data_IF_593318914852
#
_entry.id   IF_593318914852
#
_cell.length_a   1.000
_cell.length_b   1.000
_cell.length_c   1.000
_cell.angle_alpha   90.00
_cell.angle_beta   90.00
_cell.angle_gamma   90.00
#
_symmetry.space_group_name_H-M   'P 1'
#
loop_
_entity.id
_entity.type
_entity.pdbx_description
1 polymer ?
#
# COMPACT_ATOMS: atom_id res chain seq x y z
N UNK A 1 2.90 3.18 34.53
CA UNK A 1 1.99 3.45 33.61
C UNK A 1 1.08 2.33 33.40
N UNK A 2 -0.25 2.98 34.19
CA UNK A 2 -1.52 2.32 33.58
C UNK A 2 -1.50 1.53 32.32
N UNK A 3 -1.91 0.08 32.58
CA UNK A 3 -2.09 -0.63 31.08
C UNK A 3 -3.81 -0.28 31.13
N UNK A 4 -4.18 0.85 30.26
CA UNK A 4 -5.11 0.89 29.67
C UNK A 4 -5.82 -0.35 29.26
N UNK A 5 -7.21 -1.29 29.96
CA UNK A 5 -7.54 -2.16 29.36
C UNK A 5 -7.74 -1.94 27.68
N UNK A 6 -7.79 -2.95 27.07
CA UNK A 6 -7.54 -2.67 25.59
C UNK A 6 -9.29 -3.46 25.33
N UNK A 7 -9.85 -2.24 24.37
CA UNK A 7 -11.37 -2.65 24.24
C UNK A 7 -11.41 -4.20 24.07
N UNK A 8 -13.26 -4.23 23.59
CA UNK A 8 -13.43 -5.77 23.35
C UNK A 8 -12.94 -6.61 21.79
N UNK A 9 -13.02 -5.24 21.17
CA UNK A 9 -12.79 -5.46 19.39
C UNK A 9 -11.27 -5.67 19.21
N UNK A 10 -10.83 -4.74 19.95
CA UNK A 10 -9.18 -4.47 19.82
C UNK A 10 -8.36 -5.96 20.41
N UNK A 11 -8.93 -6.54 21.26
CA UNK A 11 -8.86 -8.11 22.14
C UNK A 11 -9.23 -8.90 21.15
N UNK A 12 -10.52 -9.59 20.47
CA UNK A 12 -10.78 -9.82 19.34
C UNK A 12 -9.87 -9.80 17.76
N UNK A 13 -9.73 -9.13 17.52
CA UNK A 13 -8.83 -8.66 16.67
C UNK A 13 -7.22 -9.31 16.80
N UNK A 14 -6.83 -8.85 18.10
CA UNK A 14 -5.69 -9.89 18.44
C UNK A 14 -5.73 -11.52 18.11
N UNK A 15 -6.78 -12.21 18.39
CA UNK A 15 -7.09 -13.60 18.39
C UNK A 15 -7.00 -13.51 17.12
N UNK A 16 -7.91 -13.47 16.22
CA UNK A 16 -8.09 -13.25 14.70
C UNK A 16 -6.69 -13.22 14.09
N UNK A 17 -5.75 -12.51 14.53
CA UNK A 17 -4.66 -12.07 13.92
C UNK A 17 -3.84 -13.57 14.23
N UNK A 18 -3.52 -13.60 15.31
CA UNK A 18 -3.08 -14.59 15.45
C UNK A 18 -3.66 -15.90 14.82
N UNK A 19 -4.48 -16.70 14.66
CA UNK A 19 -5.24 -17.26 14.16
C UNK A 19 -4.89 -17.48 12.74
N UNK A 20 -4.64 -16.45 12.08
CA UNK A 20 -4.29 -16.54 10.54
C UNK A 20 -2.80 -16.66 10.52
N UNK A 21 -1.96 -15.95 11.57
CA UNK A 21 -0.69 -16.24 11.73
C UNK A 21 -0.06 -17.72 12.19
N UNK A 22 -0.83 -18.62 12.56
CA UNK A 22 -0.68 -19.93 12.72
C UNK A 22 -1.02 -20.76 11.86
N UNK A 23 -2.13 -20.62 11.16
CA UNK A 23 -3.24 -21.82 11.05
C UNK A 23 -2.63 -21.23 9.09
N UNK A 24 -2.46 -20.18 8.48
CA UNK A 24 -2.77 -19.84 7.21
C UNK A 24 -1.86 -20.07 6.68
N UNK A 25 -1.72 -20.46 5.37
CA UNK A 25 -0.72 -20.22 4.46
C UNK A 25 0.16 -19.68 3.52
N UNK A 26 -0.29 -18.33 4.21
CA UNK A 26 -0.23 -17.18 3.36
C UNK A 26 -0.97 -16.54 2.40
N UNK A 27 -1.89 -17.31 2.20
CA UNK A 27 -2.66 -16.75 1.23
C UNK A 27 -3.72 -15.53 1.56
N UNK A 28 -3.84 -14.62 0.36
CA UNK A 28 -3.78 -13.06 1.02
C UNK A 28 -5.51 -13.48 1.57
N UNK A 29 -5.95 -12.07 2.82
CA UNK A 29 -6.68 -12.63 3.25
C UNK A 29 -7.36 -11.08 3.85
N UNK A 30 -8.70 -10.15 3.68
CA UNK A 30 -9.36 -9.07 3.49
C UNK A 30 -9.32 -9.00 5.36
N UNK A 31 -10.28 -9.96 5.94
CA UNK A 31 -10.56 -10.12 7.17
C UNK A 31 -9.48 -9.76 8.07
N UNK A 32 -8.26 -10.69 7.92
CA UNK A 32 -6.61 -10.52 8.81
C UNK A 32 -6.17 -9.45 8.24
N UNK A 33 -5.59 -8.86 7.17
CA UNK A 33 -6.04 -7.18 7.11
C UNK A 33 -6.40 -6.25 7.17
N UNK A 34 -7.78 -6.40 7.28
CA UNK A 34 -8.94 -5.37 8.21
C UNK A 34 -8.63 -5.14 9.56
N UNK A 35 -8.43 -6.73 10.61
CA UNK A 35 -8.14 -6.96 11.83
C UNK A 35 -6.76 -6.11 11.83
N UNK A 36 -5.81 -6.31 11.22
CA UNK A 36 -4.25 -5.85 11.65
C UNK A 36 -4.62 -4.40 11.82
N UNK A 37 -5.26 -3.75 10.66
CA UNK A 37 -5.33 -2.25 10.76
C UNK A 37 -6.01 -1.70 11.45
N UNK A 38 -6.56 -2.42 12.20
CA UNK A 38 -7.23 -2.46 13.54
C UNK A 38 -6.46 -2.09 14.77
N UNK A 39 -5.56 -3.30 14.80
CA UNK A 39 -4.63 -3.32 15.98
C UNK A 39 -3.51 -1.79 15.82
N UNK A 40 -3.50 -1.75 14.00
CA UNK A 40 -2.33 -0.12 14.15
C UNK A 40 -3.17 0.89 14.40
N UNK A 41 -4.47 1.03 14.42
CA UNK A 41 -5.33 1.99 14.95
C UNK A 41 -5.73 1.87 16.38
N UNK A 42 -5.56 0.71 17.16
CA UNK A 42 -5.42 1.05 18.77
C UNK A 42 -3.98 1.53 18.90
N UNK A 43 -2.61 1.27 18.09
CA UNK A 43 -1.49 1.45 18.67
C UNK A 43 -1.49 2.92 18.50
N UNK A 44 -2.17 3.63 17.18
CA UNK A 44 -2.13 5.06 17.47
C UNK A 44 -2.10 6.26 18.93
N UNK A 45 -3.38 5.37 19.64
CA UNK A 45 -3.19 6.14 21.12
C UNK A 45 -2.33 5.50 22.31
N UNK A 46 -1.48 4.63 22.01
CA UNK A 46 -1.01 3.79 23.34
C UNK A 46 0.58 3.82 22.86
N UNK A 47 0.83 3.76 21.52
CA UNK A 47 2.43 3.89 21.34
C UNK A 47 3.24 5.42 21.67
N UNK A 48 4.29 4.82 22.31
CA UNK A 48 5.30 6.58 22.45
C UNK A 48 5.73 6.98 20.92
N UNK A 49 5.66 8.04 20.93
CA UNK A 49 6.18 9.05 19.43
C UNK A 49 7.04 8.57 18.91
N UNK A 50 8.19 7.75 20.03
CA UNK A 50 9.72 7.47 19.22
C UNK A 50 9.35 6.38 18.44
N UNK A 51 8.59 5.28 19.15
CA UNK A 51 8.55 3.86 18.29
C UNK A 51 7.46 3.49 17.39
N UNK A 52 7.98 3.09 16.79
CA UNK A 52 6.91 2.74 15.25
C UNK A 52 5.67 1.83 15.80
N UNK A 53 4.57 2.06 15.30
CA UNK A 53 3.17 1.34 15.76
C UNK A 53 3.55 0.07 15.45
N UNK A 54 3.71 -0.58 14.49
CA UNK A 54 3.97 -1.68 14.36
C UNK A 54 4.95 -3.00 15.59
N UNK A 55 5.52 -1.67 16.37
CA UNK A 55 6.41 -2.65 17.60
C UNK A 55 5.56 -2.95 18.68
N UNK A 56 4.70 -1.70 19.15
CA UNK A 56 3.77 -1.77 19.90
C UNK A 56 2.34 -2.80 19.32
N UNK A 57 1.88 -3.47 18.20
CA UNK A 57 1.26 -4.89 18.00
C UNK A 57 1.97 -5.57 17.91
N UNK A 58 3.53 -6.05 17.72
CA UNK A 58 4.28 -7.08 17.92
C UNK A 58 4.53 -7.21 19.40
N UNK A 59 4.19 -6.30 20.58
CA UNK A 59 4.00 -6.63 21.40
C UNK A 59 2.84 -7.33 22.09
N UNK A 60 1.96 -6.31 21.62
CA UNK A 60 0.60 -7.26 22.19
C UNK A 60 0.36 -8.40 21.27
N UNK A 61 0.40 -8.58 20.29
CA UNK A 61 0.50 -10.36 19.67
C UNK A 61 1.45 -11.43 20.32
N UNK A 62 2.38 -10.73 20.60
CA UNK A 62 3.32 -12.20 21.55
C UNK A 62 3.00 -12.17 22.70
N UNK A 63 2.03 -10.82 23.42
CA UNK A 63 1.59 -10.84 24.69
C UNK A 63 0.45 -11.98 24.80
N UNK A 64 -0.21 -11.64 24.04
CA UNK A 64 -1.58 -12.49 23.66
C UNK A 64 -1.47 -13.92 23.07
N UNK A 65 -0.45 -14.10 22.62
CA UNK A 65 -0.09 -15.88 21.50
C UNK A 65 0.85 -16.31 23.26
N UNK A 66 1.33 -15.60 23.98
CA UNK A 66 1.67 -16.64 25.36
C UNK A 66 0.34 -16.69 26.23
N UNK A 67 -0.64 -16.16 26.72
CA UNK A 67 -1.92 -16.47 26.93
C UNK A 67 -2.86 -17.95 26.59
N UNK A 68 -2.70 -17.61 25.35
CA UNK A 68 -3.20 -18.39 24.07
C UNK A 68 -2.47 -19.65 24.22
N UNK A 69 -1.39 -19.86 24.35
CA UNK A 69 -0.90 -21.05 24.40
C UNK A 69 -1.00 -21.72 25.60
N UNK A 70 -1.33 -20.97 26.70
CA UNK A 70 -1.97 -21.96 28.04
C UNK A 70 -3.34 -21.65 28.51
N UNK A 71 -4.49 -21.46 27.46
CA UNK A 71 -5.88 -21.22 27.56
C UNK A 71 -6.53 -22.42 26.56
N UNK A 72 -5.76 -22.16 25.34
CA UNK A 72 -6.35 -22.60 23.89
C UNK A 72 -6.14 -23.78 23.55
N UNK A 73 -6.32 -24.70 23.59
CA UNK A 73 -5.67 -26.08 22.77
C UNK A 73 -5.20 -26.01 21.29
N UNK A 74 -6.20 -25.06 20.70
CA UNK A 74 -5.69 -24.52 19.25
C UNK A 74 -4.59 -24.14 18.59
N UNK A 75 -3.83 -23.37 20.30
CA UNK A 75 -2.36 -22.73 20.19
C UNK A 75 -1.53 -23.86 20.85
N UNK A 76 -1.66 -24.90 21.01
CA UNK A 76 -0.69 -25.97 21.63
C UNK A 76 0.46 -26.13 20.92
N UNK A 77 0.24 -26.04 19.55
CA UNK A 77 1.25 -25.56 18.88
C UNK A 77 1.35 -24.78 18.26
N UNK A 78 2.22 -23.83 18.51
CA UNK A 78 2.25 -21.99 17.91
C UNK A 78 3.49 -21.77 17.48
N UNK A 79 4.85 -22.79 17.08
CA UNK A 79 5.96 -22.59 16.47
C UNK A 79 5.57 -21.78 15.35
N UNK A 80 4.82 -21.90 14.67
CA UNK A 80 4.73 -20.79 13.34
C UNK A 80 4.84 -19.77 13.67
N UNK A 81 3.21 -18.99 14.33
CA UNK A 81 3.05 -17.91 14.92
C UNK A 81 4.25 -17.22 15.74
N UNK A 82 4.81 -18.19 16.31
CA UNK A 82 5.78 -17.33 17.14
C UNK A 82 7.14 -17.27 16.41
N UNK A 83 7.34 -17.49 15.09
CA UNK A 83 8.64 -17.36 14.21
C UNK A 83 8.04 -16.67 13.20
N UNK A 84 6.81 -16.35 12.89
CA UNK A 84 6.35 -15.42 12.30
C UNK A 84 5.92 -13.78 12.88
N UNK A 85 6.01 -14.20 13.97
CA UNK A 85 5.79 -13.13 14.81
C UNK A 85 7.30 -12.44 15.11
N UNK A 86 8.41 -13.19 15.42
CA UNK A 86 9.47 -12.68 14.99
C UNK A 86 10.43 -12.18 13.66
N UNK A 87 9.95 -12.79 12.96
CA UNK A 87 10.66 -12.51 11.27
C UNK A 87 9.69 -11.10 11.34
N UNK A 88 8.30 -10.95 10.97
CA UNK A 88 7.51 -10.09 11.02
C UNK A 88 8.20 -8.59 11.38
N UNK A 89 7.64 -8.52 12.71
CA UNK A 89 8.11 -7.56 13.71
C UNK A 89 9.48 -7.06 14.42
N UNK A 90 10.32 -8.50 13.95
CA UNK A 90 11.68 -7.93 14.57
C UNK A 90 13.17 -7.94 13.70
N UNK A 91 12.70 -8.61 12.53
CA UNK A 91 13.88 -9.26 11.43
C UNK A 91 13.46 -8.64 10.68
N UNK A 92 12.33 -8.39 9.70
CA UNK A 92 11.90 -8.05 8.48
C UNK A 92 12.03 -5.87 8.51
N UNK A 93 11.69 -5.63 9.13
CA UNK A 93 11.90 -4.22 8.84
C UNK A 93 12.83 -3.53 9.15
N UNK A 94 14.05 -3.66 9.89
CA UNK A 94 15.28 -3.78 9.57
C UNK A 94 16.21 -4.06 8.55
N UNK A 95 15.75 -5.42 8.34
CA UNK A 95 16.39 -6.14 6.96
C UNK A 95 15.86 -5.65 5.73
N UNK A 96 15.17 -4.92 5.64
CA UNK A 96 14.16 -4.29 4.52
C UNK A 96 14.72 -3.27 4.19
N UNK A 97 15.04 -2.12 5.13
CA UNK A 97 15.39 -1.05 5.24
C UNK A 97 17.24 -1.21 4.76
N UNK A 98 17.62 -2.40 5.18
CA UNK A 98 19.40 -2.36 4.58
C UNK A 98 19.57 -2.80 3.66
N UNK A 99 18.07 -3.52 3.31
CA UNK A 99 18.42 -3.84 1.73
C UNK A 99 17.72 -2.81 0.67
N UNK A 100 17.24 -1.78 1.61
CA UNK A 100 16.62 -0.95 0.30
C UNK A 100 17.34 0.61 0.66
N UNK A 101 18.76 0.51 1.30
CA UNK A 101 19.42 1.52 2.18
C UNK A 101 19.74 2.76 1.05
N UNK A 102 20.07 2.21 -0.20
CA UNK A 102 20.38 3.22 -1.05
C UNK A 102 19.09 3.84 -1.79
N UNK A 103 18.02 3.57 -1.62
CA UNK A 103 16.82 4.09 -2.44
C UNK A 103 15.58 4.68 -1.36
N UNK A 104 15.85 3.76 0.13
CA UNK A 104 14.55 4.18 0.60
C UNK A 104 15.10 4.85 2.57
N UNK A 105 16.35 5.50 2.20
CA UNK A 105 16.81 6.12 3.43
C UNK A 105 15.87 6.96 3.58
N UNK A 106 15.79 8.15 2.64
CA UNK A 106 14.92 8.95 3.89
C UNK A 106 13.04 8.99 3.88
N UNK A 107 12.88 7.40 4.14
CA UNK A 107 11.93 7.45 4.17
C UNK A 107 11.87 6.84 6.01
N UNK A 108 10.93 7.10 6.60
CA UNK A 108 10.87 7.06 7.83
C UNK A 108 10.06 5.18 8.43
N UNK A 109 10.01 5.11 9.54
CA UNK A 109 9.39 3.48 10.00
C UNK A 109 7.81 3.36 9.77
N UNK A 110 7.00 4.69 10.33
CA UNK A 110 5.86 4.43 10.46
C UNK A 110 5.57 4.85 8.99
N UNK A 111 5.79 5.55 8.44
CA UNK A 111 5.49 5.39 6.60
C UNK A 111 5.30 4.18 6.08
N UNK A 112 6.69 3.44 6.31
CA UNK A 112 6.97 2.25 5.31
C UNK A 112 6.33 1.20 5.99
N UNK A 113 6.48 0.99 6.89
CA UNK A 113 5.55 -0.15 8.11
C UNK A 113 4.36 -0.29 8.71
N UNK A 114 3.41 0.49 7.56
CA UNK A 114 2.24 0.19 7.75
C UNK A 114 1.15 -0.86 8.01
N UNK A 115 0.27 -1.38 8.48
CA UNK A 115 -1.02 -2.21 8.95
C UNK A 115 -0.50 -3.34 7.57
N UNK A 116 -0.83 -2.60 6.24
CA UNK A 116 -1.12 -3.65 5.17
C UNK A 116 0.18 -3.68 4.83
N UNK A 117 1.83 -3.11 4.55
CA UNK A 117 2.47 -3.08 4.53
C UNK A 117 3.43 -4.47 5.13
N UNK A 118 2.95 -4.30 6.24
CA UNK A 118 3.30 -5.40 7.52
C UNK A 118 2.18 -6.83 7.01
N UNK A 119 1.08 -6.58 6.68
CA UNK A 119 0.47 -7.42 6.15
C UNK A 119 0.66 -8.61 5.24
N UNK A 120 0.84 -7.68 3.88
CA UNK A 120 1.55 -8.35 2.48
C UNK A 120 2.98 -9.06 3.18
N UNK A 121 3.99 -8.50 3.87
CA UNK A 121 5.08 -9.34 4.52
C UNK A 121 4.34 -10.65 5.12
N UNK A 122 3.65 -10.31 6.06
CA UNK A 122 3.28 -11.67 6.61
C UNK A 122 2.59 -12.73 5.86
N UNK A 123 1.94 -12.19 4.48
CA UNK A 123 1.61 -13.62 3.63
C UNK A 123 3.05 -13.85 2.86
N UNK A 124 3.79 -12.98 2.43
CA UNK A 124 4.69 -13.61 1.98
C UNK A 124 5.65 -14.99 3.00
N UNK A 125 6.13 -14.71 4.17
CA UNK A 125 6.46 -15.28 5.22
C UNK A 125 5.98 -16.24 5.32
N UNK A 126 4.75 -16.18 5.59
CA UNK A 126 3.41 -17.54 5.53
C UNK A 126 3.54 -18.53 4.35
N UNK A 127 3.74 -18.12 3.05
CA UNK A 127 3.81 -18.29 1.69
C UNK A 127 5.51 -19.55 1.88
N UNK A 128 6.32 -18.97 2.45
CA UNK A 128 7.60 -19.82 2.10
C UNK A 128 7.46 -21.38 2.84
N UNK A 129 6.28 -21.42 3.98
CA UNK A 129 5.67 -22.47 4.54
C UNK A 129 7.30 -23.10 5.63
N UNK A 130 6.59 -24.28 6.49
CA UNK A 130 7.76 -24.89 7.39
C UNK A 130 8.93 -25.70 6.46
N UNK A 131 10.05 -25.95 6.84
CA UNK A 131 10.40 -25.84 8.49
C UNK A 131 10.52 -24.61 8.94
N UNK A 132 10.56 -23.80 10.56
CA UNK A 132 10.36 -23.23 10.77
C UNK A 132 11.81 -22.65 11.75
N UNK A 133 12.74 -23.77 11.45
CA UNK A 133 13.97 -24.10 12.16
C UNK A 133 14.80 -22.99 11.24
N UNK A 134 14.95 -22.75 10.26
CA UNK A 134 16.00 -21.87 9.72
C UNK A 134 15.02 -20.55 8.40
N UNK A 135 14.13 -20.63 9.33
CA UNK A 135 12.93 -19.23 8.58
C UNK A 135 13.74 -17.70 8.11
N UNK A 136 14.37 -17.64 9.79
CA UNK A 136 15.58 -16.11 9.19
C UNK A 136 16.67 -15.88 8.20
N UNK A 137 16.71 -17.29 7.64
CA UNK A 137 17.46 -17.00 6.02
C UNK A 137 17.07 -16.93 5.29
N UNK A 138 15.87 -17.75 5.26
CA UNK A 138 14.77 -17.09 3.77
C UNK A 138 14.45 -15.45 3.88
N UNK A 139 14.65 -14.87 4.87
CA UNK A 139 14.14 -13.15 4.95
C UNK A 139 14.79 -12.89 3.31
N UNK A 140 15.69 -12.58 3.06
CA UNK A 140 16.05 -12.56 1.47
C UNK A 140 15.31 -12.65 0.55
N UNK A 141 14.36 -13.94 0.64
CA UNK A 141 13.59 -14.56 -0.25
C UNK A 141 12.66 -13.59 -0.04
N UNK A 142 12.00 -13.57 0.96
CA UNK A 142 10.91 -12.74 1.22
C UNK A 142 11.06 -11.28 0.61
N UNK A 143 12.03 -10.67 0.97
CA UNK A 143 12.55 -9.20 0.27
C UNK A 143 11.56 -9.31 -1.21
N UNK A 144 12.96 -10.31 -1.52
CA UNK A 144 12.51 -10.72 -3.11
C UNK A 144 11.23 -10.96 -3.65
N UNK A 145 10.46 -11.39 -2.73
CA UNK A 145 9.13 -11.61 -3.81
C UNK A 145 7.96 -11.04 -3.33
N UNK A 146 8.71 -9.99 -2.19
CA UNK A 146 7.96 -8.53 -2.08
C UNK A 146 7.93 -7.61 -2.51
N UNK A 147 9.15 -7.21 -3.16
CA UNK A 147 9.54 -6.43 -4.56
C UNK A 147 9.04 -6.70 -5.71
N UNK A 148 7.67 -6.77 -5.97
CA UNK A 148 7.13 -6.83 -6.90
C UNK A 148 6.70 -5.37 -7.78
N UNK A 149 7.91 -4.29 -7.20
CA UNK A 149 6.73 -3.26 -8.72
C UNK A 149 8.05 -2.86 -8.74
N UNK A 150 8.26 -1.86 -10.28
CA UNK A 150 9.24 -1.46 -11.14
C UNK A 150 9.03 -0.25 -10.76
N UNK A 151 7.80 0.40 -11.53
CA UNK A 151 7.49 1.18 -12.09
C UNK A 151 7.96 1.66 -13.61
N UNK A 152 8.23 2.93 -13.47
CA UNK A 152 8.44 3.10 -15.29
C UNK A 152 10.17 2.99 -15.31
N UNK A 153 10.69 1.89 -16.03
CA UNK A 153 12.23 1.57 -16.52
C UNK A 153 12.47 1.04 -17.60
N UNK A 154 12.70 1.99 -18.43
CA UNK A 154 13.10 1.95 -20.26
C UNK A 154 14.74 1.23 -19.89
N UNK A 155 14.83 0.10 -19.96
CA UNK A 155 15.42 -0.57 -20.30
C UNK A 155 16.07 -0.98 -21.50
N UNK A 156 17.57 -0.86 -21.74
CA UNK A 156 18.28 -0.55 -22.92
C UNK A 156 18.23 -1.85 -23.44
N UNK A 157 17.76 -2.08 -24.65
CA UNK A 157 17.75 -3.35 -25.42
C UNK A 157 18.94 -3.57 -25.98
N UNK A 158 20.38 -3.86 -25.85
CA UNK A 158 21.16 -4.25 -26.93
C UNK A 158 20.89 -5.70 -27.62
N UNK A 159 21.53 -5.41 -29.13
CA UNK A 159 21.25 -6.76 -29.83
C UNK A 159 21.84 -7.56 -29.48
N UNK A 160 22.71 -7.82 -28.59
CA UNK A 160 22.85 -9.48 -28.07
C UNK A 160 22.85 -9.57 -27.27
N UNK A 161 22.03 -8.89 -25.85
CA UNK A 161 21.87 -8.81 -24.49
C UNK A 161 20.37 -8.26 -24.46
N UNK A 162 19.90 -9.22 -23.47
CA UNK A 162 18.43 -8.37 -22.57
C UNK A 162 19.06 -8.10 -21.51
N UNK A 163 19.32 -6.68 -21.02
CA UNK A 163 19.64 -6.44 -19.76
C UNK A 163 17.68 -6.47 -18.86
N UNK A 164 18.63 -7.03 -17.41
CA UNK A 164 16.93 -7.18 -16.50
C UNK A 164 17.60 -6.08 -15.53
N UNK A 165 16.17 -5.73 -14.65
CA UNK A 165 16.98 -4.45 -13.67
C UNK A 165 17.36 -4.84 -12.93
N UNK A 166 18.13 -4.03 -12.18
CA UNK A 166 19.07 -4.86 -10.48
C UNK A 166 17.46 -5.55 -9.53
N UNK A 167 17.93 -6.15 -8.35
CA UNK A 167 17.04 -6.92 -7.64
C UNK A 167 16.56 -5.55 -6.62
N UNK A 168 17.50 -4.59 -6.70
CA UNK A 168 17.32 -3.39 -5.31
C UNK A 168 16.82 -2.04 -6.07
N UNK A 169 16.26 -2.36 -7.60
CA UNK A 169 15.82 -1.52 -8.21
C UNK A 169 13.94 -1.64 -8.02
N UNK A 170 13.97 -2.80 -7.86
CA UNK A 170 12.15 -3.70 -7.54
C UNK A 170 11.62 -3.46 -5.63
N UNK A 171 10.85 -2.74 -5.54
CA UNK A 171 10.32 -2.26 -4.18
C UNK A 171 8.96 -2.79 -3.97
N UNK A 172 8.41 -2.85 -2.77
CA UNK A 172 6.84 -2.98 -2.79
C UNK A 172 6.16 -1.75 -2.66
N UNK A 173 5.15 -1.52 -3.08
CA UNK A 173 4.83 0.24 -3.08
C UNK A 173 3.90 -0.25 -1.68
N UNK A 174 3.95 0.75 -0.96
CA UNK A 174 3.38 0.79 0.21
C UNK A 174 1.99 1.29 0.30
N UNK A 175 0.96 0.29 0.52
CA UNK A 175 -0.45 -0.11 0.45
C UNK A 175 -1.24 0.98 1.52
N UNK A 176 -2.14 1.50 0.99
CA UNK A 176 -3.13 2.42 1.23
C UNK A 176 -4.27 2.15 1.32
N UNK A 177 -4.86 1.60 0.23
CA UNK A 177 -6.33 0.97 0.25
C UNK A 177 -5.96 -0.55 -0.41
N UNK A 178 -6.70 -1.56 -0.10
CA UNK A 178 -7.27 -2.46 -0.22
C UNK A 178 -8.34 -3.06 -0.34
N UNK A 179 -9.32 -4.04 -1.06
CA UNK A 179 -10.37 -4.27 -1.65
C UNK A 179 -10.54 -4.80 -0.29
N UNK A 180 -11.70 -4.93 0.41
CA UNK A 180 -12.33 -5.58 1.17
C UNK A 180 -11.97 -5.44 2.92
N UNK A 181 -10.64 -4.78 3.00
CA UNK A 181 -9.87 -4.26 3.94
C UNK A 181 -9.98 -3.16 4.27
N UNK A 182 -10.11 -1.96 3.68
CA UNK A 182 -10.47 -0.69 3.67
C UNK A 182 -9.16 0.33 3.59
N UNK A 183 -9.04 1.57 3.99
CA UNK A 183 -7.90 2.33 4.73
C UNK A 183 -6.92 2.09 5.26
N UNK A 184 -5.83 1.99 4.95
CA UNK A 184 -4.44 1.64 6.04
C UNK A 184 -4.81 2.72 6.91
N UNK A 185 -4.55 2.97 8.32
CA UNK A 185 -4.20 4.07 9.37
C UNK A 185 -2.98 4.07 9.21
N UNK A 186 -2.92 5.67 9.15
CA UNK A 186 -1.59 6.43 8.78
C UNK A 186 -2.18 7.80 8.53
N UNK A 187 -0.69 8.64 7.82
CA UNK A 187 -0.66 9.99 7.86
C UNK A 187 -1.69 10.48 6.97
N UNK A 188 -1.75 9.43 5.77
CA UNK A 188 -2.90 9.77 4.39
C UNK A 188 -4.31 9.21 4.98
N UNK A 189 -4.93 8.49 5.75
CA UNK A 189 -6.04 7.69 6.04
C UNK A 189 -7.33 8.49 5.13
N UNK A 190 -7.23 9.67 6.08
CA UNK A 190 -8.65 10.92 5.70
C UNK A 190 -8.59 10.95 4.32
N UNK A 191 -7.72 11.40 3.37
CA UNK A 191 -8.25 12.02 2.50
C UNK A 191 -7.74 10.31 1.18
N UNK A 192 -7.45 9.68 1.64
CA UNK A 192 -7.25 8.29 0.76
C UNK A 192 -8.97 7.63 0.86
N UNK A 193 -9.07 8.19 2.14
CA UNK A 193 -10.83 6.96 2.44
C UNK A 193 -11.57 8.09 1.68
N UNK A 194 -11.90 9.68 1.71
CA UNK A 194 -12.61 10.17 1.26
C UNK A 194 -12.39 9.82 -0.49
N UNK A 195 -10.93 10.56 -1.06
CA UNK A 195 -10.96 10.02 -1.91
C UNK A 195 -11.45 8.71 -3.41
N UNK A 196 -11.52 7.77 -2.19
CA UNK A 196 -11.55 6.45 -2.62
C UNK A 196 -13.26 6.47 -2.91
N UNK A 197 -14.10 7.11 -1.60
CA UNK A 197 -15.53 7.22 -1.64
C UNK A 197 -16.69 8.21 -3.22
N UNK A 198 -14.84 9.09 -3.64
CA UNK A 198 -15.48 10.27 -4.65
C UNK A 198 -15.25 9.45 -5.64
N UNK A 199 -14.42 8.27 -5.92
CA UNK A 199 -13.90 7.60 -6.78
C UNK A 199 -15.15 6.53 -6.83
N UNK A 200 -15.74 5.71 -6.21
CA UNK A 200 -16.84 5.16 -6.04
C UNK A 200 -18.46 5.59 -6.51
N UNK A 201 -18.65 6.98 -6.56
CA UNK A 201 -19.74 7.66 -6.30
C UNK A 201 -19.16 8.46 -7.87
N UNK A 202 -18.85 8.79 -8.40
CA UNK A 202 -18.23 9.52 -9.78
C UNK A 202 -18.75 8.82 -10.44
N UNK A 203 -19.65 9.53 -11.65
CA UNK A 203 -20.32 9.38 -12.88
C UNK A 203 -19.69 7.87 -13.82
N UNK A 204 -20.40 7.07 -14.23
CA UNK A 204 -20.15 6.22 -15.07
C UNK A 204 -19.38 6.32 -16.08
N UNK A 205 -19.63 7.65 -16.91
CA UNK A 205 -18.97 8.12 -17.78
C UNK A 205 -17.84 8.65 -17.92
N UNK A 206 -17.73 9.30 -17.22
CA UNK A 206 -15.94 9.95 -16.36
C UNK A 206 -15.01 8.61 -16.45
N UNK A 207 -15.63 7.36 -15.41
CA UNK A 207 -14.88 6.41 -14.99
C UNK A 207 -15.00 5.63 -16.24
N UNK A 208 -15.37 5.69 -17.43
CA UNK A 208 -15.46 4.52 -18.51
C UNK A 208 -14.50 5.76 -19.24
N UNK A 209 -14.24 6.94 -19.58
CA UNK A 209 -13.73 7.71 -20.38
C UNK A 209 -12.35 8.11 -19.73
N UNK A 210 -11.74 7.51 -18.30
CA UNK A 210 -10.72 7.45 -17.59
C UNK A 210 -10.16 6.33 -17.58
N UNK A 211 -10.75 5.31 -18.25
CA UNK A 211 -10.24 3.64 -17.92
C UNK A 211 -10.49 3.38 -16.44
N UNK A 212 -11.03 3.62 -15.45
CA UNK A 212 -11.05 3.39 -14.34
C UNK A 212 -12.05 2.83 -13.92
N UNK A 213 -11.94 1.81 -13.30
CA UNK A 213 -13.21 0.90 -12.57
C UNK A 213 -13.03 0.74 -10.98
N UNK A 214 -14.02 1.52 -9.86
CA UNK A 214 -13.55 1.62 -8.75
C UNK A 214 -13.59 -0.35 -8.24
N UNK A 215 -14.32 -1.01 -9.24
CA UNK A 215 -14.42 -2.67 -8.31
C UNK A 215 -13.82 -3.42 -9.26
N UNK A 216 -12.28 -2.86 -9.93
CA UNK A 216 -11.35 -3.34 -10.46
C UNK A 216 -10.12 -3.14 -9.82
N UNK A 217 -9.85 -2.06 -8.54
CA UNK A 217 -9.01 -1.96 -7.62
C UNK A 217 -8.87 -2.20 -6.80
N UNK A 218 -7.79 -3.38 -6.38
CA UNK A 218 -7.88 -4.25 -5.75
C UNK A 218 -6.73 -3.35 -4.17
N UNK A 219 -5.97 -2.24 -4.76
CA UNK A 219 -4.90 -2.32 -3.51
C UNK A 219 -4.96 -0.79 -4.47
N UNK A 220 -4.52 0.42 -3.69
CA UNK A 220 -4.24 1.62 -4.12
C UNK A 220 -3.16 1.55 -3.04
N UNK A 221 -1.72 2.12 -4.09
CA UNK A 221 -0.83 2.34 -2.92
C UNK A 221 0.09 3.55 -3.28
N UNK A 222 1.14 3.80 -2.77
CA UNK A 222 2.15 4.62 -3.13
C UNK A 222 3.69 3.91 -3.37
N UNK A 223 4.78 4.72 -4.53
CA UNK A 223 5.86 4.76 -4.23
C UNK A 223 6.71 4.83 -3.31
N UNK A 224 7.09 4.52 -2.60
CA UNK A 224 7.98 4.95 -1.73
C UNK A 224 9.04 5.67 -1.64
N UNK A 225 9.76 5.32 -3.16
CA UNK A 225 11.00 6.00 -3.75
C UNK A 225 11.11 7.65 -3.70
N UNK A 226 12.31 8.06 -3.65
CA UNK A 226 12.04 10.02 -3.79
C UNK A 226 11.74 10.05 -5.55
N UNK A 227 10.76 11.03 -4.94
CA UNK A 227 10.71 11.76 -6.56
C UNK A 227 12.03 12.69 -7.07
N UNK A 228 12.84 12.21 -7.90
CA UNK A 228 14.04 12.54 -8.66
C UNK A 228 13.38 13.49 -9.68
N UNK A 229 13.02 14.96 -9.09
CA UNK A 229 12.33 16.20 -10.76
C UNK A 229 13.32 16.07 -11.71
N UNK A 230 14.52 15.60 -11.55
CA UNK A 230 15.67 16.00 -12.51
C UNK A 230 15.73 14.73 -13.53
N UNK A 231 14.94 13.57 -13.28
CA UNK A 231 15.13 12.15 -13.99
C UNK A 231 14.24 12.53 -15.27
N UNK A 232 14.48 11.75 -16.31
CA UNK A 232 13.97 12.32 -17.99
C UNK A 232 12.45 11.75 -17.85
N UNK A 233 12.20 10.23 -16.82
CA UNK A 233 10.93 10.32 -16.54
C UNK A 233 10.03 11.10 -16.26
N UNK A 234 10.51 11.39 -14.93
CA UNK A 234 9.47 12.57 -14.57
C UNK A 234 9.03 13.93 -15.04
N UNK A 235 9.78 14.07 -16.47
CA UNK A 235 9.40 14.57 -17.27
C UNK A 235 8.04 14.85 -18.18
N UNK A 236 7.34 13.02 -18.56
CA UNK A 236 6.95 12.41 -19.11
C UNK A 236 5.42 13.42 -18.60
N UNK A 237 4.62 13.71 -19.11
CA UNK A 237 3.33 14.29 -18.54
C UNK A 237 2.47 13.09 -18.02
N UNK A 238 2.04 13.75 -16.79
CA UNK A 238 1.20 13.15 -15.71
C UNK A 238 1.85 11.71 -14.89
N UNK A 239 3.18 11.16 -15.46
CA UNK A 239 4.04 9.90 -14.39
C UNK A 239 3.86 10.65 -12.88
N UNK A 240 3.50 12.27 -12.45
CA UNK A 240 4.05 12.75 -11.12
C UNK A 240 2.38 12.54 -10.38
N UNK A 241 1.62 12.11 -11.46
CA UNK A 241 0.35 11.88 -10.37
C UNK A 241 -0.03 10.41 -10.59
N UNK A 242 1.03 9.33 -10.74
CA UNK A 242 0.72 8.14 -10.57
C UNK A 242 0.43 7.12 -11.55
N UNK A 243 0.23 5.86 -12.20
CA UNK A 243 -0.32 4.84 -12.95
C UNK A 243 -0.71 3.65 -12.47
N UNK A 244 -1.67 2.93 -12.92
CA UNK A 244 -1.89 1.79 -13.23
C UNK A 244 -1.03 0.32 -13.10
N UNK A 245 -0.15 -0.35 -12.46
CA UNK A 245 0.78 -1.01 -12.22
C UNK A 245 0.77 -2.60 -13.32
N UNK A 246 1.28 -2.30 -14.40
CA UNK A 246 1.48 -3.35 -15.00
C UNK A 246 2.04 -4.60 -14.86
N UNK A 247 2.14 -4.93 -13.31
CA UNK A 247 2.88 -6.11 -12.71
C UNK A 247 1.79 -6.62 -11.81
N UNK A 248 0.63 -5.82 -11.67
CA UNK A 248 -0.43 -6.60 -11.18
C UNK A 248 -1.59 -6.68 -11.94
N UNK A 249 -1.61 -7.62 -12.79
CA UNK A 249 -2.54 -7.75 -13.67
C UNK A 249 -3.72 -9.13 -13.82
N UNK A 250 -5.18 -9.12 -13.80
CA UNK A 250 -5.41 -10.27 -13.59
C UNK A 250 -6.10 -10.89 -15.33
N UNK A 251 -6.24 -12.40 -15.14
CA UNK A 251 -6.42 -13.72 -16.64
C UNK A 251 -7.24 -12.71 -17.58
N UNK A 252 -7.75 -11.56 -17.23
CA UNK A 252 -8.80 -10.72 -18.02
C UNK A 252 -8.05 -9.72 -18.85
N UNK A 253 -6.71 -9.55 -18.24
CA UNK A 253 -5.74 -8.73 -18.90
C UNK A 253 -6.14 -7.15 -18.54
N UNK A 254 -6.98 -6.82 -17.38
CA UNK A 254 -7.18 -5.44 -16.34
C UNK A 254 -6.01 -5.67 -14.72
N UNK A 255 -5.16 -4.09 -15.11
CA UNK A 255 -4.47 -3.76 -13.76
C UNK A 255 -5.50 -4.11 -12.41
N UNK A 256 -4.99 -4.20 -11.79
CA UNK A 256 -5.53 -4.15 -9.94
C UNK A 256 -4.78 -3.58 -9.10
N UNK A 257 -3.58 -3.00 -9.25
CA UNK A 257 -3.13 -2.26 -8.50
C UNK A 257 -2.46 -0.91 -9.13
N UNK A 258 -3.22 0.42 -8.53
CA UNK A 258 -2.46 1.94 -8.71
C UNK A 258 -1.88 2.06 -7.64
N UNK A 259 -0.54 2.93 -8.47
CA UNK A 259 0.47 3.57 -7.52
C UNK A 259 0.47 5.20 -7.88
N UNK A 260 0.30 5.52 -6.64
CA UNK A 260 0.58 6.81 -6.57
C UNK A 260 1.97 7.56 -6.31
N UNK A 261 2.33 8.62 -6.83
CA UNK A 261 3.71 9.27 -6.38
C UNK A 261 3.57 9.79 -4.93
N UNK A 262 4.70 9.94 -3.72
CA UNK A 262 4.44 10.33 -3.23
C UNK A 262 4.16 11.52 -2.83
N UNK A 263 4.67 12.05 -3.35
CA UNK A 263 5.15 14.02 -3.55
C UNK A 263 4.02 13.99 -3.87
N UNK A 264 3.04 14.10 -4.31
CA UNK A 264 1.57 14.52 -4.97
C UNK A 264 0.58 13.95 -3.25
N UNK A 265 1.10 12.79 -2.59
CA UNK A 265 0.26 12.52 -1.63
C UNK A 265 0.51 13.71 -0.58
N UNK A 266 1.77 13.76 -0.13
CA UNK A 266 2.28 14.60 0.95
C UNK A 266 2.19 16.31 0.62
N UNK A 267 1.57 16.65 -0.93
CA UNK A 267 1.58 18.25 -1.61
C UNK A 267 0.40 18.21 -0.69
N UNK A 268 -0.91 16.85 -0.88
CA UNK A 268 -2.11 17.26 -0.38
C UNK A 268 -1.99 17.43 1.05
N UNK A 269 -1.78 16.51 1.81
CA UNK A 269 -1.11 16.75 3.63
C UNK A 269 -1.15 18.20 3.62
N UNK A 270 -0.16 18.28 3.03
CA UNK A 270 0.55 20.01 3.68
C UNK A 270 -0.44 20.89 3.55
N UNK A 271 -1.48 21.14 2.70
CA UNK A 271 -2.61 21.82 2.24
C UNK A 271 -3.56 21.43 3.14
N UNK A 272 -4.18 20.16 3.13
CA UNK A 272 -4.76 19.81 4.53
C UNK A 272 -4.70 20.24 6.00
N UNK A 273 -3.36 19.61 5.98
CA UNK A 273 -2.63 20.11 7.47
C UNK A 273 -2.42 21.51 7.84
N UNK A 274 -2.99 22.57 6.81
CA UNK A 274 -2.45 23.87 6.73
C UNK A 274 -3.28 24.39 7.98
N UNK A 275 -2.34 25.28 8.97
CA UNK A 275 -3.61 25.63 9.82
C UNK A 275 -3.92 27.34 8.81
N UNK A 276 -5.34 27.47 7.88
CA UNK A 276 -5.47 28.65 8.03
C UNK A 276 -7.33 28.66 7.80
N UNK A 277 -8.06 29.73 7.56
CA UNK A 277 -9.10 29.31 8.77
C UNK A 277 -10.10 29.11 7.50
N UNK A 278 -9.71 27.94 6.63
CA UNK A 278 -10.95 27.21 5.86
C UNK A 278 -11.58 26.31 7.02
N UNK A 279 -13.00 25.50 6.84
CA UNK A 279 -13.22 24.65 7.67
C UNK A 279 -12.75 22.79 7.30
N UNK A 280 -12.29 22.63 8.30
CA UNK A 280 -11.19 20.93 7.89
C UNK A 280 -12.23 20.32 7.17
N UNK A 281 -13.11 20.03 7.08
CA UNK A 281 -13.96 19.42 6.36
C UNK A 281 -13.73 20.18 4.52
N UNK A 282 -14.02 20.62 4.34
CA UNK A 282 -14.33 21.60 2.97
C UNK A 282 -12.12 21.27 2.50
N UNK A 283 -11.16 21.67 3.43
CA UNK A 283 -9.74 21.14 2.93
C UNK A 283 -9.91 19.68 2.64
N UNK A 284 -10.26 18.68 4.00
CA UNK A 284 -10.46 17.45 3.25
C UNK A 284 -11.26 17.22 2.35
N UNK A 285 -12.20 17.55 1.58
CA UNK A 285 -12.93 17.33 0.25
C UNK A 285 -12.27 18.11 -0.58
N UNK A 286 -11.49 18.95 -0.58
CA UNK A 286 -10.72 19.51 -1.91
C UNK A 286 -9.15 18.85 -1.78
N UNK A 287 -8.86 18.36 -0.82
CA UNK A 287 -7.55 16.96 -1.27
C UNK A 287 -7.75 15.68 -1.63
N UNK A 288 -9.34 15.64 -1.10
CA UNK A 288 -10.23 14.27 -1.10
C UNK A 288 -10.38 13.97 -3.06
N UNK A 289 -10.83 15.48 -3.34
CA UNK A 289 -11.34 15.26 -4.75
C UNK A 289 -9.72 15.62 -5.96
N UNK A 290 -8.80 16.85 -5.49
CA UNK A 290 -8.00 16.73 -6.10
C UNK A 290 -7.17 15.13 -6.03
N UNK A 291 -6.97 14.27 -5.49
CA UNK A 291 -6.62 12.88 -5.26
C UNK A 291 -6.99 11.89 -6.45
N UNK A 292 -8.59 12.06 -6.09
CA UNK A 292 -9.09 11.01 -6.94
C UNK A 292 -9.44 11.50 -8.97
N UNK A 293 -9.35 13.01 -8.90
CA UNK A 293 -9.22 13.68 -10.37
C UNK A 293 -7.52 13.07 -11.16
N UNK A 294 -6.79 13.20 -9.64
CA UNK A 294 -5.51 13.02 -10.23
C UNK A 294 -5.42 11.38 -10.89
N UNK A 295 -5.80 10.28 -9.94
CA UNK A 295 -6.02 9.20 -10.41
C UNK A 295 -7.07 8.87 -11.72
N UNK A 296 -8.34 9.82 -11.74
CA UNK A 296 -9.12 9.24 -12.69
C UNK A 296 -7.85 9.73 -14.30
N UNK A 297 -6.98 11.21 -13.81
CA UNK A 297 -6.02 11.43 -15.12
C UNK A 297 -4.90 10.40 -15.45
N UNK A 298 -4.35 10.14 -14.30
CA UNK A 298 -3.16 8.98 -14.32
C UNK A 298 -3.87 7.73 -15.26
N UNK A 299 -4.96 7.36 -14.62
CA UNK A 299 -5.49 6.22 -15.31
C UNK A 299 -5.90 6.15 -16.75
N UNK A 300 -6.52 7.18 -17.24
CA UNK A 300 -6.69 7.57 -18.06
C UNK A 300 -5.14 7.32 -19.37
N UNK A 301 -4.05 8.19 -18.91
CA UNK A 301 -2.82 7.50 -19.27
C UNK A 301 -2.47 6.32 -19.34
N UNK A 302 -2.50 5.64 -18.24
CA UNK A 302 -2.10 4.15 -18.39
C UNK A 302 -3.06 3.51 -19.48
N UNK A 303 -4.04 3.32 -19.36
CA UNK A 303 -5.04 2.72 -19.87
C UNK A 303 -5.19 1.63 -18.37
N UNK A 304 -6.47 0.71 -18.84
CA UNK A 304 -6.79 -0.65 -17.66
C UNK A 304 -6.19 -1.63 -18.09
N UNK A 305 -5.58 -2.01 -18.62
CA UNK A 305 -4.81 -2.79 -19.28
C UNK A 305 -4.04 -2.69 -20.72
N UNK A 306 -2.93 -3.70 -20.91
CA UNK A 306 -1.68 -3.69 -22.12
C UNK A 306 -2.69 -3.36 -23.36
N UNK A 307 -3.51 -3.09 -23.75
CA UNK A 307 -4.65 -3.88 -25.00
C UNK A 307 -5.05 -1.97 -24.92
N UNK A 308 -4.96 -1.27 -24.21
CA UNK A 308 -6.18 0.30 -23.89
C UNK A 308 -5.78 0.84 -25.26
N UNK A 309 -4.37 1.30 -25.12
CA UNK A 309 -3.32 2.23 -25.98
C UNK A 309 -2.78 1.54 -27.06
N UNK A 310 -3.17 1.16 -28.35
CA UNK A 310 -2.39 0.68 -29.35
C UNK A 310 -0.65 1.67 -29.63
N UNK A 311 -0.51 1.37 -30.46
CA UNK A 311 1.33 2.01 -31.06
C UNK A 311 0.39 3.36 -31.84
N UNK A 312 -0.49 3.85 -31.90
CA UNK A 312 -1.32 5.07 -33.13
C UNK A 312 -1.48 6.13 -31.93
N UNK A 313 -1.80 5.84 -30.94
CA UNK A 313 -2.26 6.63 -29.87
C UNK A 313 -1.02 7.31 -29.05
N UNK A 314 -1.02 8.88 -29.15
CA UNK A 314 0.05 9.24 -28.53
C UNK A 314 -0.72 10.35 -27.31
N UNK A 315 0.46 10.65 -26.25
CA UNK A 315 -0.21 11.79 -25.57
C UNK A 315 -0.25 13.18 -25.87
N UNK A 316 -0.20 13.39 -27.43
CA UNK A 316 -0.72 14.84 -27.65
C UNK A 316 -2.11 14.27 -28.37
N UNK A 317 -2.84 13.23 -28.35
CA UNK A 317 -4.38 12.91 -28.80
C UNK A 317 -5.08 12.43 -26.78
N UNK A 318 -3.91 12.21 -26.39
CA UNK A 318 -4.52 12.27 -25.06
C UNK A 318 -5.13 12.96 -23.65
N UNK A 319 -4.11 13.71 -24.04
CA UNK A 319 -3.84 14.81 -23.02
C UNK A 319 -5.44 15.80 -23.66
N UNK A 320 -5.42 16.55 -24.71
CA UNK A 320 -7.11 17.14 -25.12
C UNK A 320 -8.08 16.22 -23.94
N UNK A 321 -8.46 14.90 -24.11
CA UNK A 321 -10.00 14.20 -23.85
C UNK A 321 -9.52 14.20 -22.06
N UNK A 322 -8.08 14.09 -21.71
CA UNK A 322 -7.65 13.65 -20.19
C UNK A 322 -8.35 15.31 -19.38
N UNK A 323 -8.01 16.32 -20.03
CA UNK A 323 -8.08 18.25 -19.60
C UNK A 323 -9.72 17.76 -19.70
N UNK A 324 -10.45 17.52 -20.76
CA UNK A 324 -11.85 17.76 -21.04
C UNK A 324 -12.76 17.13 -19.86
N UNK A 325 -12.41 15.44 -19.42
CA UNK A 325 -13.45 14.74 -18.53
C UNK A 325 -12.48 15.21 -17.00
N UNK A 326 -11.42 15.82 -16.94
CA UNK A 326 -10.94 16.36 -15.81
C UNK A 326 -11.99 17.46 -15.56
N UNK A 327 -12.23 18.57 -16.46
CA UNK A 327 -12.58 19.50 -16.13
C UNK A 327 -13.98 19.32 -15.26
N UNK A 328 -14.84 18.44 -16.55
CA UNK A 328 -16.32 17.70 -15.99
C UNK A 328 -16.19 17.05 -14.40
N UNK A 329 -15.50 16.42 -14.39
CA UNK A 329 -15.34 15.67 -12.89
C UNK A 329 -15.37 16.70 -11.88
N UNK A 330 -14.09 17.87 -12.10
CA UNK A 330 -14.64 19.21 -11.35
C UNK A 330 -15.71 20.03 -11.24
N UNK A 331 -16.31 20.48 -12.21
CA UNK A 331 -17.25 21.14 -11.94
C UNK A 331 -18.55 19.86 -11.60
N UNK A 332 -18.93 18.66 -11.99
CA UNK A 332 -19.95 18.05 -11.30
C UNK A 332 -19.85 17.55 -9.84
N UNK A 333 -18.52 17.87 -9.03
CA UNK A 333 -18.56 18.12 -7.35
C UNK A 333 -18.98 19.80 -7.29
N UNK A 334 -19.08 20.99 -7.76
CA UNK A 334 -19.97 22.32 -7.18
C UNK A 334 -20.72 22.33 -7.23
#
# INVERSE_FOLDING_TARGET
MERRELDHETAKALDLVLGYLNFSSGAPDASFLANLNRLFRAAADHHAPETPRYSWVGQQLSGRLAELKQSSSAFADAIQAETVLRLLFQEFPPAYREFHRDLLFHQDNETLFNAFAMGRAAEVILAQGGPWDEASRRLPLVIGALNDYLGYRPVPTLESRKIEPHAHEWVRPVPLYIRDSGVAVGRYESVVRAAIDLLQTTDADLLRMSYFDPDLLDELAFDPRAYDFDHPVNRRPNYHFGQWDPHQIDNQGRYRRFVVQQVTLDALMTRYEATGGLPKDQLLFEAAAVLAGTILMAAGVSGRGPETHDSTVTLATLLPQIAHYRDEFYERLI
#
